data_IF_476674371699
#
_entry.id   IF_476674371699
#
_cell.length_a   1.000
_cell.length_b   1.000
_cell.length_c   1.000
_cell.angle_alpha   90.00
_cell.angle_beta   90.00
_cell.angle_gamma   90.00
#
_symmetry.space_group_name_H-M   'P 1'
#
loop_
_entity.id
_entity.type
_entity.pdbx_description
1 polymer ?
#
# COMPACT_ATOMS: atom_id res chain seq x y z
N UNK A 1 -1.28 -25.91 -12.15
CA UNK A 1 -1.11 -26.41 -10.44
C UNK A 1 -1.52 -24.74 -10.05
N UNK A 2 -3.10 -24.96 -9.64
CA UNK A 2 -3.68 -24.22 -8.66
C UNK A 2 -2.89 -23.90 -7.07
N UNK A 3 -1.89 -23.05 -6.87
CA UNK A 3 -1.36 -22.73 -5.84
C UNK A 3 -2.38 -22.48 -3.90
N UNK A 4 -3.60 -22.52 -4.34
CA UNK A 4 -4.58 -23.09 -3.31
C UNK A 4 -5.61 -23.21 -3.97
N UNK A 5 -5.86 -24.10 -3.16
CA UNK A 5 -7.45 -24.95 -3.03
C UNK A 5 -8.88 -24.22 -3.37
N UNK A 6 -9.20 -24.37 -3.91
CA UNK A 6 -11.05 -23.39 -4.55
C UNK A 6 -12.03 -23.14 -3.17
N UNK A 7 -11.70 -24.64 -2.27
CA UNK A 7 -12.14 -24.28 -1.02
C UNK A 7 -11.77 -22.82 0.11
N UNK A 8 -10.42 -22.38 -0.19
CA UNK A 8 -9.84 -21.88 0.88
C UNK A 8 -9.84 -19.95 -0.16
N UNK A 9 -10.39 -20.07 -1.09
CA UNK A 9 -9.53 -18.93 -2.14
C UNK A 9 -10.58 -17.71 -1.78
N UNK A 10 -11.68 -18.32 -1.36
CA UNK A 10 -12.53 -16.85 -0.19
C UNK A 10 -11.88 -16.10 0.99
N UNK A 11 -11.45 -16.98 1.87
CA UNK A 11 -10.17 -16.71 2.95
C UNK A 11 -9.21 -15.64 2.99
N UNK A 12 -8.08 -16.63 1.50
CA UNK A 12 -7.32 -16.27 0.90
C UNK A 12 -7.58 -14.27 0.61
N UNK A 13 -8.75 -14.56 0.09
CA UNK A 13 -8.83 -12.91 -0.72
C UNK A 13 -9.37 -11.75 0.77
N UNK A 14 -9.68 -12.53 1.65
CA UNK A 14 -9.78 -12.07 3.02
C UNK A 14 -8.70 -11.30 3.92
N UNK A 15 -7.85 -12.44 3.85
CA UNK A 15 -6.85 -12.09 4.65
C UNK A 15 -5.91 -11.48 3.83
N UNK A 16 -5.75 -11.37 2.21
CA UNK A 16 -4.88 -10.72 1.43
C UNK A 16 -5.33 -8.88 1.53
N UNK A 17 -6.38 -8.64 1.65
CA UNK A 17 -7.05 -7.29 1.71
C UNK A 17 -6.52 -6.93 3.07
N UNK A 18 -6.23 -7.68 4.10
CA UNK A 18 -5.73 -6.96 5.30
C UNK A 18 -4.27 -7.10 5.42
N UNK A 19 -3.63 -8.35 5.03
CA UNK A 19 -2.10 -7.67 4.58
C UNK A 19 -1.92 -6.81 3.61
N UNK A 20 -2.65 -6.28 2.41
CA UNK A 20 -2.29 -5.06 1.77
C UNK A 20 -2.85 -3.90 2.64
N UNK A 21 -3.30 -4.16 3.60
CA UNK A 21 -3.73 -2.52 4.25
C UNK A 21 -2.61 -2.35 5.73
N UNK A 22 -2.22 -3.50 6.24
CA UNK A 22 -1.42 -3.66 7.49
C UNK A 22 -0.37 -3.28 6.62
N UNK A 23 0.43 -3.94 5.90
CA UNK A 23 1.85 -3.76 5.33
C UNK A 23 2.37 -2.52 5.01
N UNK A 24 3.58 -2.35 5.18
CA UNK A 24 4.35 -0.86 4.90
C UNK A 24 4.32 -1.33 2.87
N UNK A 25 3.89 -0.26 2.47
CA UNK A 25 4.15 -0.53 0.95
C UNK A 25 5.37 -0.11 0.45
N UNK A 26 6.40 0.65 1.27
CA UNK A 26 7.67 1.28 1.31
C UNK A 26 8.26 2.09 2.68
N UNK A 27 9.58 1.57 2.35
CA UNK A 27 10.39 2.44 3.64
C UNK A 27 11.26 3.37 2.69
N UNK A 28 11.62 4.43 2.91
CA UNK A 28 12.46 5.05 2.74
C UNK A 28 13.64 5.70 3.53
N UNK A 29 14.45 5.23 3.08
CA UNK A 29 16.03 6.53 4.22
C UNK A 29 16.92 6.98 3.09
N UNK A 30 16.25 8.30 3.78
CA UNK A 30 17.40 9.71 3.15
C UNK A 30 18.39 10.49 4.01
N UNK A 31 19.72 10.87 4.15
CA UNK A 31 20.07 11.55 4.70
C UNK A 31 20.16 12.88 3.69
N UNK A 32 19.96 13.56 4.91
CA UNK A 32 19.89 15.19 4.10
C UNK A 32 20.66 16.08 5.04
N UNK A 33 21.70 17.36 4.88
CA UNK A 33 22.55 18.32 5.47
C UNK A 33 23.90 17.60 5.34
N UNK A 34 24.58 16.96 4.59
CA UNK A 34 25.34 16.32 4.36
C UNK A 34 25.94 15.03 5.24
N UNK A 35 24.63 14.61 5.73
CA UNK A 35 24.52 13.29 6.28
C UNK A 35 24.10 13.81 7.68
N UNK A 36 24.16 14.90 8.46
CA UNK A 36 24.11 14.89 10.03
C UNK A 36 22.20 14.40 10.02
N UNK A 37 21.56 14.73 9.34
CA UNK A 37 20.33 15.01 9.64
C UNK A 37 19.54 13.49 8.66
N UNK A 38 18.93 12.52 9.21
CA UNK A 38 18.50 10.99 8.67
C UNK A 38 16.97 11.20 8.74
N UNK A 39 16.22 10.82 7.62
CA UNK A 39 14.78 10.95 7.58
C UNK A 39 14.20 9.98 7.09
N UNK A 40 13.39 8.91 7.88
CA UNK A 40 13.28 7.45 7.60
C UNK A 40 11.75 7.34 7.41
N UNK A 41 11.42 7.08 6.24
CA UNK A 41 9.75 7.02 5.60
C UNK A 41 9.47 5.76 5.77
N UNK A 42 8.16 5.32 6.58
CA UNK A 42 7.66 3.82 6.47
C UNK A 42 6.25 4.16 6.27
N UNK A 43 6.17 3.83 5.16
CA UNK A 43 4.67 4.11 4.38
C UNK A 43 3.48 2.94 4.31
N UNK A 44 2.61 2.86 4.90
CA UNK A 44 1.65 1.83 5.27
C UNK A 44 0.31 2.72 4.01
N UNK A 45 -0.82 2.19 3.55
CA UNK A 45 -1.62 2.67 2.88
C UNK A 45 -2.23 3.78 2.91
N UNK A 46 -2.32 3.77 4.74
CA UNK A 46 -3.40 4.86 5.05
C UNK A 46 -2.55 5.80 5.87
N UNK A 47 -1.24 5.46 5.86
CA UNK A 47 -0.32 6.29 7.12
C UNK A 47 0.77 6.72 6.85
N UNK A 48 1.77 7.23 6.76
CA UNK A 48 3.13 7.43 7.11
C UNK A 48 3.49 7.74 8.41
N UNK A 49 4.71 7.05 8.84
CA UNK A 49 5.21 7.29 9.96
C UNK A 49 6.95 7.42 9.25
N UNK A 50 7.19 8.88 9.82
CA UNK A 50 8.46 9.70 9.24
C UNK A 50 9.06 10.43 10.62
N UNK A 51 10.34 9.93 10.82
CA UNK A 51 11.11 9.95 11.93
C UNK A 51 12.53 10.72 11.31
N UNK A 52 12.74 11.62 12.26
CA UNK A 52 14.21 13.03 12.13
C UNK A 52 15.36 12.46 13.06
N UNK A 53 15.97 11.64 12.26
CA UNK A 53 17.32 10.97 13.19
C UNK A 53 18.14 12.34 13.17
N UNK A 54 18.64 12.70 14.31
CA UNK A 54 19.67 13.83 14.48
C UNK A 54 19.25 15.36 14.62
N UNK A 55 18.45 15.21 14.47
CA UNK A 55 17.96 16.52 15.27
C UNK A 55 17.55 16.56 16.93
N UNK A 56 17.58 17.12 17.85
CA UNK A 56 16.87 17.33 18.78
C UNK A 56 16.01 18.68 19.05
N UNK A 57 14.68 18.02 18.63
CA UNK A 57 13.71 19.25 18.85
C UNK A 57 13.06 18.85 20.45
N UNK A 58 12.82 20.44 21.33
CA UNK A 58 12.55 20.57 22.25
C UNK A 58 11.02 20.10 22.50
N UNK A 59 10.72 18.97 23.24
CA UNK A 59 9.89 18.40 23.27
C UNK A 59 8.65 17.52 22.85
N UNK A 60 9.49 17.26 21.26
CA UNK A 60 9.23 16.17 20.16
C UNK A 60 9.86 15.14 19.83
N UNK A 61 9.35 13.91 19.67
CA UNK A 61 10.54 12.59 19.52
C UNK A 61 10.88 13.20 18.10
N UNK A 62 10.74 13.98 16.98
CA UNK A 62 10.87 14.05 15.87
C UNK A 62 9.99 12.75 14.68
N UNK A 63 9.19 12.38 15.58
CA UNK A 63 8.22 11.37 14.91
C UNK A 63 6.85 12.27 14.31
N UNK A 64 6.92 12.08 13.10
CA UNK A 64 5.31 12.57 12.42
C UNK A 64 4.67 11.49 11.81
N UNK A 65 3.43 11.39 12.38
CA UNK A 65 2.17 10.36 11.91
C UNK A 65 1.36 11.54 10.62
N UNK A 66 1.92 11.09 9.44
CA UNK A 66 0.19 11.40 8.60
C UNK A 66 -0.83 10.49 8.17
N UNK A 67 -1.53 10.70 7.34
CA UNK A 67 -2.06 9.92 6.59
C UNK A 67 -1.90 10.92 5.22
N UNK A 68 -1.91 9.56 4.41
CA UNK A 68 -1.64 10.70 3.02
C UNK A 68 -2.12 11.42 2.15
N UNK A 69 -3.71 12.47 2.65
CA UNK A 69 -3.49 13.55 2.07
C UNK A 69 -2.88 14.53 2.81
N UNK A 70 -2.79 14.77 4.21
CA UNK A 70 -1.81 15.36 5.13
C UNK A 70 -0.73 15.96 4.59
N UNK A 71 -0.08 14.30 4.50
CA UNK A 71 1.42 14.48 3.76
C UNK A 71 1.68 15.57 2.62
N UNK A 72 0.22 14.67 1.54
CA UNK A 72 0.80 15.03 0.12
C UNK A 72 0.60 17.22 0.61
N UNK A 73 -0.27 17.46 1.46
CA UNK A 73 -0.73 19.25 2.00
C UNK A 73 0.44 19.68 2.27
N UNK A 74 1.92 19.17 2.48
CA UNK A 74 2.99 19.75 3.00
C UNK A 74 4.27 19.55 1.77
N UNK A 75 3.79 19.31 0.52
CA UNK A 75 4.63 19.45 -0.60
C UNK A 75 3.83 20.34 -1.65
N UNK A 76 4.73 20.73 -2.37
CA UNK A 76 4.65 21.32 -3.75
C UNK A 76 5.02 20.92 -4.83
N UNK A 77 5.17 20.91 -6.11
CA UNK A 77 5.49 20.84 -7.34
C UNK A 77 5.96 19.44 -7.36
N UNK A 78 7.09 18.84 -7.53
CA UNK A 78 7.54 17.39 -8.41
C UNK A 78 7.15 15.97 -7.75
N UNK A 79 7.11 16.67 -6.58
CA UNK A 79 7.15 14.94 -5.46
C UNK A 79 5.20 14.94 -4.67
N UNK A 80 4.91 16.24 -5.30
CA UNK A 80 3.10 16.02 -5.05
C UNK A 80 2.58 14.85 -6.12
N UNK A 81 3.57 14.02 -6.97
CA UNK A 81 2.96 13.11 -8.21
C UNK A 81 2.99 11.73 -7.33
N UNK A 82 4.29 11.95 -6.07
CA UNK A 82 4.54 10.56 -5.05
C UNK A 82 3.08 10.41 -4.59
N UNK A 83 3.07 11.19 -3.66
CA UNK A 83 1.58 11.35 -2.78
C UNK A 83 0.33 11.40 -3.69
N UNK A 84 0.26 11.83 -4.98
CA UNK A 84 -1.21 11.30 -5.43
C UNK A 84 -1.02 9.75 -5.93
N UNK A 85 -0.26 9.14 -6.24
CA UNK A 85 -0.39 7.77 -6.65
C UNK A 85 -0.67 7.31 -5.54
N UNK A 86 0.15 7.87 -4.21
CA UNK A 86 -0.19 6.92 -3.27
C UNK A 86 -1.43 6.64 -2.71
N UNK A 87 -2.61 8.05 -3.10
CA UNK A 87 -3.90 8.13 -2.55
C UNK A 87 -4.41 7.24 -3.56
N UNK A 88 -4.05 6.84 -4.68
CA UNK A 88 -5.12 5.94 -5.69
C UNK A 88 -4.70 4.87 -5.14
N UNK A 89 -3.40 4.38 -4.65
CA UNK A 89 -3.31 2.97 -4.32
C UNK A 89 -3.77 2.58 -2.94
N UNK A 90 -3.92 3.92 -2.18
CA UNK A 90 -4.60 3.80 -0.84
C UNK A 90 -6.18 3.59 -1.03
N UNK A 91 -6.72 4.03 -2.16
CA UNK A 91 -8.69 3.53 -2.51
C UNK A 91 -8.49 2.20 -2.87
N UNK A 92 -8.03 1.77 -3.82
CA UNK A 92 -7.87 0.17 -4.32
C UNK A 92 -7.40 -0.48 -2.82
N UNK A 93 -6.85 -0.48 -2.22
CA UNK A 93 -6.50 -0.84 -0.78
C UNK A 93 -7.86 -0.98 0.44
N UNK A 94 -8.40 0.50 0.33
CA UNK A 94 -9.87 0.65 0.59
C UNK A 94 -10.61 -0.14 0.34
N UNK A 95 -11.00 -0.15 -1.04
CA UNK A 95 -12.02 -0.88 -1.60
C UNK A 95 -11.80 -2.41 -1.48
N UNK A 96 -10.75 -2.57 -1.44
CA UNK A 96 -10.20 -3.99 -1.04
C UNK A 96 -10.60 -4.91 0.36
N UNK A 97 -10.33 -3.78 1.38
CA UNK A 97 -11.16 -3.85 2.69
C UNK A 97 -12.40 -3.68 2.73
N UNK A 98 -12.93 -2.69 2.14
CA UNK A 98 -14.52 -3.06 2.05
C UNK A 98 -15.28 -4.43 1.54
N UNK A 99 -14.44 -4.74 0.32
CA UNK A 99 -14.82 -6.24 -0.22
C UNK A 99 -14.64 -7.09 1.05
N UNK A 100 -13.60 -7.44 1.26
CA UNK A 100 -12.95 -8.33 2.48
C UNK A 100 -14.45 -8.09 3.56
N UNK A 101 -14.70 -7.10 4.22
CA UNK A 101 -15.92 -6.95 5.01
C UNK A 101 -17.00 -7.26 4.76
N UNK A 102 -17.24 -6.78 3.53
CA UNK A 102 -19.10 -7.55 2.69
C UNK A 102 -18.91 -9.14 2.60
N UNK A 103 -17.72 -9.54 2.13
CA UNK A 103 -17.19 -11.30 2.02
C UNK A 103 -17.60 -12.02 3.54
N UNK A 104 -17.12 -11.58 4.68
CA UNK A 104 -17.39 -11.87 5.79
C UNK A 104 -18.92 -11.38 6.09
N UNK A 105 -19.39 -10.47 6.35
CA UNK A 105 -20.51 -9.99 6.54
C UNK A 105 -22.02 -10.38 5.70
N UNK A 106 -21.70 -10.77 4.73
CA UNK A 106 -22.68 -10.79 3.78
C UNK A 106 -22.40 -12.56 2.34
N UNK A 107 -21.88 -13.33 3.24
CA UNK A 107 -21.76 -14.40 2.00
C UNK A 107 -22.57 -15.03 1.00
N UNK A 108 -23.89 -15.03 1.36
CA UNK A 108 -24.85 -15.49 0.63
C UNK A 108 -25.16 -14.38 -0.56
N UNK A 109 -24.90 -13.21 0.03
CA UNK A 109 -25.70 -11.68 -1.19
C UNK A 109 -24.31 -11.50 -2.26
N UNK A 110 -23.06 -11.91 -1.67
CA UNK A 110 -21.92 -11.44 -2.48
C UNK A 110 -22.21 -12.94 -3.62
N UNK A 111 -22.23 -13.91 -3.14
CA UNK A 111 -22.27 -15.06 -4.18
C UNK A 111 -23.09 -14.97 -4.96
N UNK A 112 -24.49 -14.46 -4.42
CA UNK A 112 -25.88 -14.04 -5.37
C UNK A 112 -25.68 -13.25 -6.48
N UNK A 113 -25.10 -12.03 -6.20
CA UNK A 113 -24.98 -10.97 -6.90
C UNK A 113 -24.11 -10.38 -7.62
N UNK A 114 -22.52 -11.06 -7.59
CA UNK A 114 -21.49 -10.75 -8.00
C UNK A 114 -21.44 -11.37 -9.72
N UNK A 115 -21.60 -11.01 -10.33
CA UNK A 115 -21.47 -11.48 -11.85
C UNK A 115 -20.12 -12.05 -11.99
N UNK A 116 -18.70 -11.72 -11.33
CA UNK A 116 -17.82 -12.57 -11.46
C UNK A 116 -17.40 -12.98 -9.71
N UNK A 117 -16.56 -13.89 -9.60
CA UNK A 117 -15.84 -14.51 -8.58
C UNK A 117 -15.40 -13.47 -7.76
N UNK A 118 -16.03 -13.18 -6.31
CA UNK A 118 -15.06 -12.12 -5.64
C UNK A 118 -13.77 -12.10 -5.26
N UNK A 119 -13.28 -13.23 -5.21
CA UNK A 119 -11.44 -13.80 -5.53
C UNK A 119 -10.69 -13.16 -6.44
N UNK A 120 -11.72 -13.05 -7.83
CA UNK A 120 -11.20 -12.34 -9.14
C UNK A 120 -11.14 -10.94 -8.79
N UNK A 121 -12.44 -10.32 -8.04
CA UNK A 121 -12.40 -8.87 -8.05
C UNK A 121 -11.41 -8.55 -6.46
N UNK A 122 -11.29 -9.21 -5.93
CA UNK A 122 -10.39 -9.12 -4.77
C UNK A 122 -8.55 -9.03 -5.44
N UNK A 123 -8.64 -9.88 -6.07
CA UNK A 123 -6.80 -9.98 -7.28
C UNK A 123 -6.84 -8.85 -7.94
N UNK A 124 -8.25 -8.35 -8.81
CA UNK A 124 -7.74 -7.40 -9.31
C UNK A 124 -7.96 -6.07 -8.92
N UNK A 125 -8.12 -5.38 -7.35
CA UNK A 125 -8.21 -4.39 -6.27
C UNK A 125 -6.46 -4.65 -6.17
N UNK A 126 -6.04 -5.78 -5.58
CA UNK A 126 -4.64 -5.59 -5.05
C UNK A 126 -3.63 -5.64 -6.38
N UNK A 127 -3.87 -5.87 -7.70
CA UNK A 127 -3.51 -5.74 -9.09
C UNK A 127 -3.21 -3.99 -8.85
N UNK A 128 -4.53 -3.02 -9.13
CA UNK A 128 -4.37 -1.91 -9.44
C UNK A 128 -3.66 -1.13 -7.83
N UNK A 129 -3.84 -1.64 -6.10
CA UNK A 129 -2.65 -1.00 -5.51
C UNK A 129 -1.71 -1.13 -5.95
N UNK A 130 -1.23 -2.64 -6.28
CA UNK A 130 0.25 -2.83 -6.87
C UNK A 130 0.66 -1.66 -7.94
N UNK A 131 0.31 -1.66 -8.86
CA UNK A 131 0.40 -0.59 -9.63
C UNK A 131 0.25 0.57 -9.82
N UNK A 132 -0.29 1.20 -8.50
CA UNK A 132 -0.25 2.54 -8.14
C UNK A 132 0.96 2.55 -7.28
N UNK A 133 1.15 2.05 -6.64
CA UNK A 133 2.36 1.90 -5.48
C UNK A 133 3.47 1.75 -5.82
N UNK A 134 3.69 0.81 -6.96
CA UNK A 134 4.79 0.56 -7.72
C UNK A 134 5.13 1.89 -8.65
N UNK A 135 3.93 2.57 -8.94
CA UNK A 135 4.14 4.15 -9.84
C UNK A 135 4.68 4.87 -8.95
N UNK A 136 4.09 4.91 -7.62
CA UNK A 136 4.33 6.04 -6.16
C UNK A 136 5.73 6.05 -5.70
N UNK A 137 6.36 4.70 -6.06
CA UNK A 137 7.80 4.08 -5.98
C UNK A 137 8.74 4.22 -6.33
N UNK A 138 8.40 4.42 -7.93
CA UNK A 138 8.98 5.25 -9.12
C UNK A 138 9.24 6.44 -9.36
N UNK A 139 7.65 7.27 -8.96
CA UNK A 139 8.34 8.90 -8.45
C UNK A 139 8.92 8.79 -7.55
N UNK A 140 8.83 8.43 -6.51
CA UNK A 140 9.91 8.94 -5.16
C UNK A 140 11.64 9.04 -5.97
N UNK A 141 11.99 7.54 -6.61
CA UNK A 141 13.16 7.62 -7.46
C UNK A 141 13.42 8.71 -8.13
N UNK A 142 12.67 8.65 -9.61
CA UNK A 142 12.68 9.91 -10.48
C UNK A 142 12.36 11.52 -10.08
N UNK A 143 11.70 12.02 -9.11
CA UNK A 143 11.05 13.14 -8.86
C UNK A 143 11.45 13.87 -8.11
N UNK A 144 12.36 13.09 -6.66
CA UNK A 144 12.87 13.11 -5.46
C UNK A 144 12.04 13.10 -4.37
N UNK A 145 12.04 12.26 -3.10
CA UNK A 145 11.48 13.02 -1.78
C UNK A 145 12.48 13.06 -1.06
N UNK A 146 12.65 13.96 -0.39
CA UNK A 146 14.01 14.39 0.59
C UNK A 146 15.02 14.54 0.14
N UNK A 147 15.97 14.20 -0.48
CA UNK A 147 17.26 14.52 -0.53
C UNK A 147 17.40 12.61 -1.85
N UNK A 148 16.75 12.37 -2.03
CA UNK A 148 16.41 11.41 -2.86
C UNK A 148 17.62 9.82 -2.49
N UNK A 149 16.50 9.59 -1.31
CA UNK A 149 16.42 8.12 -0.60
C UNK A 149 16.63 7.02 -1.44
N UNK A 150 16.97 5.92 -0.93
CA UNK A 150 16.58 4.57 -1.47
C UNK A 150 15.27 4.15 -1.21
N UNK A 151 13.93 3.57 -1.72
CA UNK A 151 12.70 2.90 -1.70
C UNK A 151 13.10 1.46 -1.60
N UNK A 152 12.77 0.84 -0.47
CA UNK A 152 12.60 -0.19 -0.58
C UNK A 152 10.82 -0.72 -0.28
N UNK A 153 10.86 -1.44 -1.13
CA UNK A 153 9.42 -1.59 -1.62
C UNK A 153 8.63 -3.13 -1.13
N UNK A 154 9.08 -3.18 0.44
CA UNK A 154 8.43 -4.53 1.16
C UNK A 154 7.25 -4.64 0.56
N UNK A 155 6.36 -4.01 0.78
CA UNK A 155 4.83 -4.79 0.54
C UNK A 155 4.66 -4.81 -1.16
N UNK A 156 4.96 -4.27 -1.86
CA UNK A 156 4.77 -4.15 -3.17
C UNK A 156 5.21 -5.76 -3.67
N UNK A 157 6.09 -6.56 -3.41
CA UNK A 157 6.08 -8.15 -3.86
C UNK A 157 4.99 -8.82 -2.97
N UNK A 158 5.00 -8.53 -1.63
CA UNK A 158 3.63 -9.20 -1.43
C UNK A 158 2.45 -8.99 -2.23
N UNK A 159 2.52 -7.52 -2.36
CA UNK A 159 0.93 -7.53 -2.91
C UNK A 159 0.72 -7.87 -4.34
N UNK A 160 1.50 -8.01 -5.25
CA UNK A 160 1.96 -8.09 -6.42
C UNK A 160 1.67 -9.81 -6.48
N UNK A 161 2.41 -10.82 -5.46
CA UNK A 161 2.26 -12.11 -5.56
C UNK A 161 0.64 -12.12 -5.00
N UNK A 162 0.41 -11.76 -4.17
CA UNK A 162 -1.31 -12.04 -3.52
C UNK A 162 -2.23 -11.91 -4.55
N UNK A 163 -2.21 -10.13 -5.40
CA UNK A 163 -2.52 -9.63 -6.88
C UNK A 163 -2.62 -11.30 -7.88
N UNK A 164 -1.46 -11.92 -8.11
CA UNK A 164 -1.32 -12.98 -9.02
C UNK A 164 -1.85 -13.79 -8.78
N UNK A 165 -1.89 -14.47 -7.33
CA UNK A 165 -2.13 -15.96 -7.29
C UNK A 165 -3.66 -15.62 -7.09
N UNK A 166 -4.42 -14.37 -6.65
CA UNK A 166 -6.08 -14.32 -6.59
C UNK A 166 -6.43 -14.58 -7.98
N UNK A 167 -5.41 -13.65 -8.93
CA UNK A 167 -6.11 -13.91 -10.19
C UNK A 167 -6.15 -15.20 -11.27
N UNK A 168 -5.20 -15.97 -10.57
CA UNK A 168 -4.86 -17.41 -11.26
C UNK A 168 -5.35 -18.60 -10.44
N UNK A 169 -6.04 -18.28 -9.22
CA UNK A 169 -6.66 -19.40 -8.90
C UNK A 169 -7.80 -19.81 -9.28
N UNK A 170 -7.73 -21.48 -9.48
CA UNK A 170 -8.66 -21.97 -10.54
C UNK A 170 -9.95 -22.48 -9.50
N UNK A 171 -11.07 -21.90 -9.51
CA UNK A 171 -12.41 -21.61 -9.17
C UNK A 171 -13.71 -22.91 -9.91
N UNK A 172 -13.24 -23.85 -9.59
CA UNK A 172 -14.13 -24.92 -9.93
C UNK A 172 -15.26 -25.46 -9.55
#
# INVERSE_FOLDING_TARGET
>A
MAWVRSEYAGELAVVSAWLAALLPWNVTYATIIEGEVTILSIRFPFVQLRYLLGVELPGDEGLSIDHPMAARSLVEGDPMMVYNLWIVGALFVLAAVGLSVVMYLREKWVTERLPRSPVRVMGALLAGATIALSASTVAIITHGEFGGGLPIPIGLVVLGALSWILLTVDLA
#
